data_IF_974466394287
#
_entry.id   IF_974466394287
#
_cell.length_a   1.000
_cell.length_b   1.000
_cell.length_c   1.000
_cell.angle_alpha   90.00
_cell.angle_beta   90.00
_cell.angle_gamma   90.00
#
_symmetry.space_group_name_H-M   'P 1'
#
loop_
_entity.id
_entity.type
_entity.pdbx_description
1 polymer ?
#
# COMPACT_ATOMS: atom_id res chain seq x y z
N UNK A 1 3.42 55.97 -15.87
CA UNK A 1 4.29 54.83 -15.74
C UNK A 1 4.00 54.34 -14.10
N UNK A 2 2.70 53.52 -13.79
CA UNK A 2 2.46 53.06 -12.37
C UNK A 2 1.74 51.30 -13.21
N UNK A 3 2.77 50.27 -13.17
CA UNK A 3 2.37 48.95 -13.55
C UNK A 3 1.80 48.52 -11.84
N UNK A 4 0.79 48.01 -11.44
CA UNK A 4 0.22 47.13 -10.55
C UNK A 4 0.70 46.23 -10.95
N UNK A 5 1.18 45.01 -10.57
CA UNK A 5 2.08 43.55 -10.54
C UNK A 5 1.05 42.95 -9.47
N UNK A 6 -0.21 42.23 -8.97
CA UNK A 6 -0.28 41.52 -8.10
C UNK A 6 0.77 40.24 -7.70
N UNK A 7 1.12 39.93 -6.82
CA UNK A 7 2.10 39.44 -6.44
C UNK A 7 0.76 37.80 -6.17
N UNK A 8 0.31 36.99 -6.67
CA UNK A 8 -0.16 35.87 -6.27
C UNK A 8 0.38 35.22 -5.34
N UNK A 9 0.45 35.03 -3.93
CA UNK A 9 1.15 34.02 -2.84
C UNK A 9 0.69 32.78 -3.63
N UNK A 10 1.65 31.90 -3.94
CA UNK A 10 1.34 30.42 -4.02
C UNK A 10 1.90 29.71 -2.73
N UNK A 11 0.86 29.30 -1.96
CA UNK A 11 0.98 28.67 -0.54
C UNK A 11 2.09 27.01 -1.01
N UNK A 12 2.77 27.33 0.23
CA UNK A 12 3.90 26.45 0.59
C UNK A 12 3.55 24.75 0.39
N UNK A 13 4.23 24.33 -0.87
CA UNK A 13 4.10 22.94 -0.94
C UNK A 13 4.83 22.64 -0.01
N UNK A 14 4.16 21.90 1.18
CA UNK A 14 5.17 21.11 2.40
C UNK A 14 6.24 19.76 1.00
N UNK A 15 7.48 20.48 1.12
CA UNK A 15 8.93 19.99 0.39
C UNK A 15 8.42 18.40 0.95
N UNK A 16 8.17 17.68 0.44
CA UNK A 16 8.45 15.94 0.35
C UNK A 16 9.67 15.60 0.32
N UNK A 17 9.59 15.19 1.88
CA UNK A 17 11.18 14.52 2.45
C UNK A 17 11.85 13.94 1.22
N UNK A 18 12.86 14.58 1.34
CA UNK A 18 13.84 13.41 -0.41
C UNK A 18 14.12 11.92 0.20
N UNK A 19 13.69 11.59 1.76
CA UNK A 19 14.64 10.03 1.49
C UNK A 19 13.62 9.22 1.63
N UNK A 20 11.77 9.08 1.15
CA UNK A 20 11.44 7.94 0.80
C UNK A 20 11.70 7.59 -0.51
N UNK A 21 12.30 7.91 -1.46
CA UNK A 21 12.93 7.27 -2.95
C UNK A 21 13.94 7.77 -3.21
N UNK A 22 15.34 7.09 -2.22
CA UNK A 22 16.88 6.96 -2.79
C UNK A 22 16.66 5.53 -3.44
N UNK A 23 16.61 4.96 -4.49
CA UNK A 23 16.64 3.63 -5.32
C UNK A 23 18.00 3.23 -4.99
N UNK A 24 18.36 2.05 -3.76
CA UNK A 24 19.56 1.68 -3.83
C UNK A 24 20.24 1.11 -5.39
N UNK A 25 19.90 2.12 -6.22
CA UNK A 25 20.79 1.85 -7.63
C UNK A 25 22.27 0.83 -6.67
N UNK A 26 22.85 -0.07 -7.20
CA UNK A 26 23.94 -1.01 -7.25
C UNK A 26 25.19 -0.03 -7.66
N UNK A 27 26.38 0.04 -6.36
CA UNK A 27 27.28 1.25 -6.45
C UNK A 27 28.23 0.84 -7.90
N UNK A 28 28.33 1.54 -8.71
CA UNK A 28 29.58 2.01 -9.16
C UNK A 28 29.60 1.94 -10.98
N UNK A 29 30.31 2.73 -11.62
CA UNK A 29 30.53 2.67 -13.09
C UNK A 29 30.87 1.40 -13.66
N UNK A 30 29.89 0.68 -14.43
CA UNK A 30 30.33 -0.46 -15.12
C UNK A 30 29.11 -1.31 -15.18
N UNK A 31 29.11 -2.47 -16.15
CA UNK A 31 28.17 -3.52 -15.98
C UNK A 31 27.41 -4.26 -14.96
N UNK A 32 26.23 -3.58 -14.95
CA UNK A 32 25.09 -3.93 -13.40
C UNK A 32 25.19 -5.85 -13.94
N UNK A 33 25.83 -6.54 -12.64
CA UNK A 33 25.48 -8.14 -12.40
C UNK A 33 23.79 -8.04 -12.15
N UNK A 34 23.25 -7.87 -12.98
CA UNK A 34 21.38 -7.89 -12.73
C UNK A 34 21.18 -9.60 -12.28
N UNK A 35 22.07 -10.20 -12.46
CA UNK A 35 21.75 -11.75 -11.76
C UNK A 35 22.38 -11.60 -10.88
N UNK A 36 22.77 -11.60 -10.15
CA UNK A 36 23.46 -11.10 -8.93
C UNK A 36 22.26 -10.45 -7.85
N UNK A 37 22.17 -9.81 -8.35
CA UNK A 37 20.67 -8.80 -7.87
C UNK A 37 19.32 -8.98 -7.82
N UNK A 38 19.18 -9.87 -8.67
CA UNK A 38 17.95 -10.67 -8.82
C UNK A 38 17.69 -11.75 -8.20
N UNK A 39 18.72 -12.21 -7.67
CA UNK A 39 19.14 -13.82 -7.15
C UNK A 39 19.24 -13.30 -5.39
N UNK A 40 19.33 -12.12 -5.22
CA UNK A 40 19.82 -11.55 -3.75
C UNK A 40 18.37 -11.21 -2.95
N UNK A 41 17.49 -10.62 -4.31
CA UNK A 41 16.70 -9.93 -3.42
C UNK A 41 15.47 -9.84 -4.55
N UNK A 42 14.76 -11.17 -4.90
CA UNK A 42 14.15 -11.27 -5.80
C UNK A 42 12.82 -10.49 -5.75
N UNK A 43 12.43 -10.48 -4.77
CA UNK A 43 10.88 -9.59 -4.10
C UNK A 43 11.27 -8.07 -4.48
N UNK A 44 12.37 -7.20 -4.47
CA UNK A 44 12.43 -6.04 -4.68
C UNK A 44 11.71 -5.22 -5.57
N UNK A 45 10.83 -4.20 -5.04
CA UNK A 45 10.21 -3.13 -5.60
C UNK A 45 11.00 -2.68 -7.07
N UNK A 46 11.92 -2.32 -6.96
CA UNK A 46 12.63 -1.93 -8.48
C UNK A 46 12.39 -2.77 -9.26
N UNK A 47 12.70 -4.33 -9.06
CA UNK A 47 13.03 -5.71 -10.15
C UNK A 47 11.61 -5.23 -10.62
N UNK A 48 10.72 -5.42 -9.69
CA UNK A 48 9.20 -5.10 -10.54
C UNK A 48 8.88 -4.44 -11.01
N UNK A 49 8.77 -3.24 -10.72
CA UNK A 49 8.84 -1.49 -11.18
C UNK A 49 9.61 -1.92 -12.74
N UNK A 50 10.67 -2.18 -12.88
CA UNK A 50 11.78 -2.35 -14.23
C UNK A 50 11.06 -3.49 -15.07
N UNK A 51 10.21 -4.57 -14.70
CA UNK A 51 9.82 -5.61 -15.33
C UNK A 51 8.68 -5.04 -16.05
N UNK A 52 7.88 -4.65 -15.15
CA UNK A 52 6.27 -4.06 -15.82
C UNK A 52 6.51 -3.02 -16.90
N UNK A 53 7.43 -1.87 -16.65
CA UNK A 53 7.69 -1.19 -17.91
C UNK A 53 8.70 -1.76 -19.06
N UNK A 54 8.97 -2.44 -18.98
CA UNK A 54 9.77 -3.29 -19.80
C UNK A 54 8.82 -4.33 -20.59
N UNK A 55 8.08 -4.60 -19.88
CA UNK A 55 6.55 -5.79 -20.32
C UNK A 55 5.38 -4.61 -20.97
N UNK A 56 5.17 -3.62 -20.78
CA UNK A 56 4.29 -2.52 -21.01
C UNK A 56 4.81 -1.94 -22.73
N UNK A 57 5.91 -1.74 -22.84
CA UNK A 57 6.89 -1.03 -24.00
C UNK A 57 7.02 -1.91 -24.71
N UNK A 58 7.04 -3.66 -24.58
CA UNK A 58 7.42 -4.87 -25.72
C UNK A 58 8.83 -5.03 -25.63
N UNK A 59 9.45 -4.82 -24.51
CA UNK A 59 10.90 -4.09 -24.52
C UNK A 59 11.73 -5.72 -24.62
N UNK A 60 11.74 -6.50 -25.41
CA UNK A 60 12.67 -8.30 -25.13
C UNK A 60 14.06 -8.27 -24.97
N UNK A 61 14.01 -7.28 -24.17
CA UNK A 61 15.90 -7.11 -23.93
C UNK A 61 15.70 -7.98 -22.16
N UNK A 62 16.64 -8.79 -22.24
CA UNK A 62 17.27 -9.33 -20.69
C UNK A 62 17.71 -7.99 -19.72
N UNK A 63 17.42 -8.18 -19.02
CA UNK A 63 18.05 -6.97 -17.88
C UNK A 63 19.58 -6.88 -18.09
N UNK A 64 20.62 -7.97 -18.13
CA UNK A 64 21.50 -8.21 -18.37
C UNK A 64 22.06 -7.72 -19.58
N UNK A 65 21.77 -6.92 -20.40
CA UNK A 65 21.99 -6.48 -21.79
C UNK A 65 21.90 -5.30 -21.82
N UNK A 66 21.57 -4.68 -20.95
CA UNK A 66 20.81 -2.95 -21.00
C UNK A 66 22.59 -2.38 -21.52
N UNK A 67 22.70 -1.04 -21.90
CA UNK A 67 23.45 -0.45 -22.02
C UNK A 67 23.36 0.67 -21.15
N UNK A 68 24.64 1.32 -20.58
CA UNK A 68 24.40 2.64 -19.98
C UNK A 68 23.94 3.95 -20.51
N UNK A 69 23.93 4.27 -21.89
CA UNK A 69 23.22 5.32 -22.72
C UNK A 69 21.87 4.68 -22.75
N UNK A 70 21.36 3.14 -23.08
CA UNK A 70 20.37 3.04 -23.29
C UNK A 70 19.39 3.02 -21.24
N UNK A 71 20.21 2.78 -20.75
CA UNK A 71 19.60 3.26 -18.72
C UNK A 71 19.49 4.84 -18.79
N UNK A 72 19.63 5.62 -19.51
CA UNK A 72 19.43 7.07 -19.12
C UNK A 72 17.57 7.49 -20.00
N UNK A 73 17.47 6.84 -21.31
CA UNK A 73 16.53 7.15 -22.16
C UNK A 73 15.38 6.51 -21.36
N UNK A 74 15.91 4.75 -20.78
CA UNK A 74 14.81 4.01 -19.86
C UNK A 74 14.15 5.15 -18.30
N UNK A 75 15.90 5.92 -17.81
CA UNK A 75 15.32 6.63 -16.88
C UNK A 75 14.43 7.83 -17.01
N UNK A 76 14.49 8.28 -18.11
CA UNK A 76 13.46 9.52 -18.10
C UNK A 76 11.74 8.77 -18.92
N UNK A 77 12.03 7.44 -19.22
CA UNK A 77 10.83 7.28 -19.70
C UNK A 77 10.37 6.51 -18.17
N UNK A 78 10.82 5.66 -17.23
CA UNK A 78 10.52 5.43 -15.96
C UNK A 78 10.19 6.00 -15.42
N UNK A 79 11.05 7.63 -15.02
CA UNK A 79 10.36 8.55 -14.31
C UNK A 79 9.21 9.21 -14.65
N UNK A 80 8.67 9.47 -16.00
CA UNK A 80 7.01 9.28 -16.37
C UNK A 80 6.36 8.48 -16.31
N UNK A 81 6.71 7.03 -16.48
CA UNK A 81 5.93 6.17 -15.96
C UNK A 81 5.54 6.06 -14.61
N UNK A 82 6.94 6.22 -13.62
CA UNK A 82 6.68 5.80 -12.30
C UNK A 82 5.63 6.85 -11.71
N UNK A 83 6.07 8.59 -12.62
CA UNK A 83 4.81 9.68 -11.89
C UNK A 83 3.56 9.24 -12.41
N UNK A 84 3.43 8.83 -13.36
CA UNK A 84 1.76 8.82 -13.90
C UNK A 84 1.36 7.14 -13.05
N UNK A 85 1.69 6.13 -12.66
CA UNK A 85 1.36 4.96 -12.00
C UNK A 85 1.40 5.53 -10.57
N UNK A 86 2.49 6.44 -10.08
CA UNK A 86 1.71 6.81 -8.38
C UNK A 86 0.83 7.42 -8.33
N UNK A 87 0.16 8.56 -9.55
CA UNK A 87 -1.06 9.07 -9.72
C UNK A 87 -2.45 8.55 -9.98
N UNK A 88 -2.09 7.32 -10.24
CA UNK A 88 -3.15 6.00 -10.50
C UNK A 88 -3.10 5.29 -9.09
N UNK A 89 -2.18 4.53 -8.92
CA UNK A 89 -2.00 3.96 -7.51
C UNK A 89 -2.66 5.42 -5.84
N UNK A 90 -2.10 6.04 -6.47
CA UNK A 90 -2.44 7.31 -5.46
C UNK A 90 -3.79 7.33 -5.38
N UNK A 91 -4.52 7.49 -6.60
CA UNK A 91 -5.90 7.81 -6.94
C UNK A 91 -6.99 6.94 -6.13
N UNK A 92 -6.73 5.61 -6.54
CA UNK A 92 -6.87 4.65 -6.18
C UNK A 92 -7.00 4.32 -4.83
N UNK A 93 -6.20 4.37 -4.08
CA UNK A 93 -5.85 4.31 -2.52
C UNK A 93 -6.61 4.90 -1.92
N UNK A 94 -6.88 6.65 -2.42
CA UNK A 94 -7.49 7.92 -1.69
C UNK A 94 -8.90 7.11 -2.32
N UNK A 95 -9.31 6.61 -3.24
CA UNK A 95 -10.99 6.48 -3.29
C UNK A 95 -10.88 5.12 -2.00
N UNK A 96 -10.09 4.27 -2.24
CA UNK A 96 -10.53 3.03 -1.67
C UNK A 96 -10.67 3.44 0.11
N UNK A 97 -9.69 3.77 0.70
CA UNK A 97 -9.55 5.13 1.72
C UNK A 97 -10.60 5.93 1.93
N UNK A 98 -11.28 6.77 1.27
CA UNK A 98 -12.33 7.28 1.74
C UNK A 98 -13.84 6.58 1.72
N UNK A 99 -14.15 5.39 0.64
CA UNK A 99 -14.95 3.99 0.75
C UNK A 99 -15.13 3.51 2.03
N UNK A 100 -14.14 3.20 2.11
CA UNK A 100 -13.43 1.90 3.68
C UNK A 100 -14.15 2.88 4.90
N UNK A 101 -13.68 4.18 4.78
CA UNK A 101 -14.11 4.38 6.12
C UNK A 101 -15.38 5.36 6.13
N UNK A 102 -16.04 5.69 4.91
CA UNK A 102 -17.53 5.89 5.19
C UNK A 102 -18.58 4.35 5.84
N UNK A 103 -17.89 3.91 5.22
CA UNK A 103 -18.35 1.92 5.23
C UNK A 103 -17.85 1.45 6.82
N UNK A 104 -16.68 1.97 7.58
CA UNK A 104 -16.82 1.26 8.58
C UNK A 104 -17.21 2.65 9.68
N UNK A 105 -17.39 3.51 9.20
CA UNK A 105 -18.25 4.78 10.63
C UNK A 105 -19.31 3.88 10.68
N UNK A 106 -20.01 4.00 9.26
CA UNK A 106 -21.74 3.36 9.23
C UNK A 106 -21.65 2.10 9.92
N UNK A 107 -20.63 1.34 9.99
CA UNK A 107 -20.58 -0.22 10.91
C UNK A 107 -20.40 0.23 12.08
N UNK A 108 -20.07 0.81 12.90
CA UNK A 108 -19.65 0.98 13.87
C UNK A 108 -20.82 1.91 14.69
N UNK A 109 -21.60 2.50 13.99
CA UNK A 109 -23.10 3.30 14.37
C UNK A 109 -24.33 1.99 14.36
N UNK A 110 -24.02 1.19 13.26
CA UNK A 110 -24.81 0.10 13.28
C UNK A 110 -24.73 -0.97 14.47
N UNK A 111 -23.81 -1.07 15.03
CA UNK A 111 -23.21 -2.34 15.15
C UNK A 111 -22.44 -2.01 17.14
N UNK A 112 -21.76 -1.28 16.87
CA UNK A 112 -21.45 -0.85 18.33
C UNK A 112 -21.93 -1.08 19.64
N UNK A 113 -23.71 -0.90 19.44
CA UNK A 113 -24.39 -1.63 20.65
C UNK A 113 -24.70 -2.63 20.32
N UNK A 114 -24.46 -3.81 19.70
CA UNK A 114 -24.81 -4.70 19.76
C UNK A 114 -23.70 -6.01 20.06
N UNK A 115 -24.56 -7.05 21.02
CA UNK A 115 -24.07 -8.13 22.00
C UNK A 115 -23.60 -9.29 20.69
N UNK A 116 -24.05 -8.83 19.96
CA UNK A 116 -24.19 -10.86 18.86
C UNK A 116 -23.39 -11.03 18.08
N UNK A 117 -22.46 -11.33 17.45
CA UNK A 117 -21.31 -11.33 17.27
C UNK A 117 -21.66 -11.75 15.48
N UNK A 118 -22.60 -12.41 15.42
CA UNK A 118 -23.13 -13.00 14.68
C UNK A 118 -24.43 -11.63 13.55
N UNK A 119 -24.93 -11.10 14.02
CA UNK A 119 -25.02 -9.76 14.10
C UNK A 119 -24.39 -8.23 13.47
N UNK A 120 -23.43 -7.85 14.46
CA UNK A 120 -22.17 -7.81 13.86
C UNK A 120 -21.57 -7.83 12.46
N UNK A 121 -21.02 -9.47 12.30
CA UNK A 121 -20.42 -9.38 11.31
C UNK A 121 -21.21 -9.71 9.85
N UNK A 122 -22.32 -10.31 10.25
CA UNK A 122 -23.44 -10.66 8.90
C UNK A 122 -24.33 -8.62 8.52
N UNK A 123 -23.60 -7.74 9.14
CA UNK A 123 -23.94 -6.53 8.37
C UNK A 123 -23.66 -5.94 7.16
N UNK A 124 -24.48 -5.10 6.18
CA UNK A 124 -24.10 -4.60 5.07
C UNK A 124 -22.69 -4.18 4.75
N UNK A 125 -22.43 -3.05 6.12
CA UNK A 125 -21.68 -2.33 5.70
C UNK A 125 -19.94 -3.48 5.80
N UNK A 126 -20.34 -3.81 6.72
CA UNK A 126 -19.12 -5.20 6.79
C UNK A 126 -18.85 -6.26 5.89
N UNK A 127 -19.73 -6.90 5.46
CA UNK A 127 -19.65 -7.38 4.04
C UNK A 127 -19.47 -6.43 2.52
N UNK A 128 -19.68 -5.55 2.50
CA UNK A 128 -19.39 -4.09 1.20
C UNK A 128 -17.61 -4.14 1.50
N UNK A 129 -17.07 -4.11 3.17
CA UNK A 129 -15.70 -3.67 3.02
C UNK A 129 -14.79 -5.06 2.23
N UNK A 130 -15.42 -6.36 3.35
CA UNK A 130 -14.90 -7.64 2.63
C UNK A 130 -15.11 -7.42 1.24
N UNK A 131 -16.07 -6.90 0.27
CA UNK A 131 -15.88 -7.26 -0.87
C UNK A 131 -15.49 -6.16 -1.78
N UNK A 132 -14.23 -5.22 -0.66
CA UNK A 132 -13.64 -4.42 -1.46
C UNK A 132 -11.86 -5.06 -1.39
N UNK A 133 -11.74 -6.89 -0.91
CA UNK A 133 -10.69 -7.16 -1.04
C UNK A 133 -9.26 -6.53 -0.07
N UNK A 134 -8.03 -7.71 -0.91
CA UNK A 134 -6.82 -7.70 0.03
C UNK A 134 -6.46 -5.94 0.53
N UNK A 135 -6.63 -5.20 -0.57
CA UNK A 135 -6.06 -3.64 -0.76
C UNK A 135 -6.57 -2.75 1.34
N UNK A 136 -7.65 -3.43 1.60
CA UNK A 136 -8.67 -2.53 2.90
C UNK A 136 -8.00 -3.30 4.20
N UNK A 137 -6.91 -4.30 3.92
CA UNK A 137 -6.54 -4.79 5.37
C UNK A 137 -5.48 -3.81 5.79
N UNK A 138 -5.10 -2.79 5.68
CA UNK A 138 -3.83 -2.01 6.59
C UNK A 138 -5.10 -1.29 6.66
N UNK A 139 -6.39 -0.82 6.34
CA UNK A 139 -7.12 0.30 6.68
C UNK A 139 -7.73 -0.63 7.72
N UNK A 140 -8.22 -1.79 7.90
CA UNK A 140 -9.24 -2.35 8.90
C UNK A 140 -7.94 -2.43 10.29
N UNK A 141 -6.71 -3.08 10.09
CA UNK A 141 -5.73 -2.98 10.97
C UNK A 141 -5.69 -1.79 11.82
N UNK A 142 -5.19 -0.42 10.77
CA UNK A 142 -5.24 1.03 11.45
C UNK A 142 -6.83 1.17 12.61
N UNK A 143 -8.12 0.56 11.89
CA UNK A 143 -9.19 0.77 12.26
C UNK A 143 -9.18 -0.23 14.13
N UNK A 144 -8.91 -1.41 13.49
CA UNK A 144 -9.24 -2.31 15.11
C UNK A 144 -8.02 -2.00 15.78
N UNK A 145 -6.83 -1.33 15.64
CA UNK A 145 -6.25 -0.15 16.59
C UNK A 145 -6.86 0.93 17.02
N UNK A 146 -6.93 2.02 16.38
CA UNK A 146 -7.61 2.86 16.80
C UNK A 146 -9.00 2.97 17.49
N UNK A 147 -9.86 2.21 17.25
CA UNK A 147 -11.45 2.02 17.69
C UNK A 147 -11.78 0.70 18.57
N UNK A 148 -11.23 -0.22 17.69
CA UNK A 148 -11.66 -1.83 18.06
C UNK A 148 -12.26 -2.32 17.43
N UNK A 149 -12.87 -3.06 17.88
CA UNK A 149 -14.20 -3.95 17.18
C UNK A 149 -14.26 -5.09 16.56
N UNK A 150 -15.05 -6.18 15.94
CA UNK A 150 -14.83 -7.51 15.43
C UNK A 150 -14.45 -7.90 14.29
N UNK A 151 -13.41 -6.64 13.96
CA UNK A 151 -12.79 -7.04 12.57
C UNK A 151 -12.44 -8.73 12.14
N UNK A 152 -12.41 -9.34 12.85
CA UNK A 152 -11.23 -10.77 13.05
C UNK A 152 -12.01 -11.79 12.16
N UNK A 153 -13.25 -11.45 11.46
CA UNK A 153 -13.84 -12.00 10.29
C UNK A 153 -13.49 -12.10 9.13
N UNK A 154 -13.54 -10.34 8.84
CA UNK A 154 -13.31 -9.60 7.20
C UNK A 154 -11.57 -10.02 7.55
N UNK A 155 -10.44 -9.75 8.60
CA UNK A 155 -9.26 -9.94 8.19
C UNK A 155 -8.99 -11.70 7.90
N UNK A 156 -9.59 -12.26 9.09
CA UNK A 156 -9.06 -14.35 8.46
C UNK A 156 -9.67 -14.18 6.55
N UNK A 157 -10.92 -13.77 6.24
CA UNK A 157 -11.48 -14.00 4.89
C UNK A 157 -10.46 -13.45 3.96
N UNK A 158 -9.76 -11.98 4.63
CA UNK A 158 -9.28 -11.28 3.21
C UNK A 158 -7.76 -11.72 3.51
N UNK A 159 -6.95 -12.12 4.23
CA UNK A 159 -5.82 -12.44 4.31
C UNK A 159 -5.44 -14.02 4.02
N UNK A 160 -6.46 -14.80 4.00
CA UNK A 160 -6.45 -16.38 4.31
C UNK A 160 -5.43 -16.86 5.01
N UNK A 161 -5.69 -16.10 6.45
CA UNK A 161 -4.17 -16.67 7.68
C UNK A 161 -5.41 -16.08 9.02
N UNK A 162 -5.05 -16.81 10.03
CA UNK A 162 -5.28 -16.60 11.73
C UNK A 162 -4.52 -16.88 12.09
N UNK A 163 -3.30 -15.63 12.79
CA UNK A 163 -2.65 -15.55 13.62
C UNK A 163 -2.90 -15.83 14.99
N UNK A 164 -4.41 -15.92 15.16
CA UNK A 164 -4.92 -16.08 16.74
C UNK A 164 -4.89 -17.41 17.29
N UNK A 165 -3.99 -18.25 17.79
CA UNK A 165 -3.80 -19.47 18.30
C UNK A 165 -5.02 -19.53 19.11
N UNK A 166 -5.57 -20.82 19.21
CA UNK A 166 -6.95 -21.62 19.57
C UNK A 166 -7.10 -21.26 21.32
N UNK A 167 -5.87 -21.43 22.65
CA UNK A 167 -6.21 -20.91 23.46
C UNK A 167 -6.67 -19.75 23.99
N UNK A 168 -6.26 -18.48 23.10
CA UNK A 168 -6.18 -17.51 23.22
C UNK A 168 -7.79 -16.47 22.52
N UNK A 169 -8.46 -17.98 21.89
CA UNK A 169 -9.76 -17.29 21.23
C UNK A 169 -11.19 -17.18 22.40
N UNK A 170 -11.83 -15.78 22.02
CA UNK A 170 -12.35 -15.59 22.74
C UNK A 170 -12.20 -14.50 24.01
N UNK A 171 -10.51 -13.88 23.93
CA UNK A 171 -9.98 -13.25 24.65
C UNK A 171 -9.77 -11.84 23.70
N UNK A 172 -10.62 -11.54 23.40
CA UNK A 172 -10.66 -9.99 22.96
C UNK A 172 -9.38 -8.77 22.37
N UNK A 173 -8.56 -8.76 23.54
CA UNK A 173 -7.55 -7.92 24.13
C UNK A 173 -6.23 -8.64 23.54
N UNK A 174 -6.01 -10.18 23.41
CA UNK A 174 -5.30 -11.39 22.99
C UNK A 174 -5.17 -11.15 21.53
N UNK A 175 -6.21 -11.11 21.17
CA UNK A 175 -6.74 -11.58 19.46
C UNK A 175 -6.70 -10.15 18.77
N UNK A 176 -7.10 -9.38 19.13
CA UNK A 176 -6.76 -7.78 18.79
C UNK A 176 -4.85 -7.11 18.67
N UNK A 177 -4.01 -7.61 19.64
CA UNK A 177 -2.77 -7.89 19.36
C UNK A 177 -1.94 -9.05 18.47
N UNK A 178 -2.65 -10.25 19.02
CA UNK A 178 -2.23 -11.03 17.78
C UNK A 178 -2.32 -10.48 15.82
N UNK A 179 -3.49 -9.74 16.00
CA UNK A 179 -3.69 -9.41 14.65
C UNK A 179 -2.92 -7.38 14.50
N UNK A 180 -2.91 -7.23 15.05
CA UNK A 180 -1.98 -6.20 15.13
C UNK A 180 -0.20 -6.37 15.12
N UNK A 181 0.22 -7.54 15.66
CA UNK A 181 1.13 -8.22 15.37
C UNK A 181 1.45 -8.64 14.05
N UNK A 182 0.60 -9.42 13.49
CA UNK A 182 1.01 -10.08 12.10
C UNK A 182 0.68 -8.92 11.43
N UNK A 183 0.37 -7.71 11.63
CA UNK A 183 -0.15 -6.51 10.42
C UNK A 183 1.31 -5.67 10.40
N UNK A 184 1.86 -6.27 11.39
CA UNK A 184 3.34 -5.27 11.75
C UNK A 184 4.42 -6.20 10.45
N UNK A 185 4.69 -7.90 10.98
CA UNK A 185 5.36 -8.32 10.64
C UNK A 185 4.91 -8.55 8.87
N UNK A 186 3.83 -8.45 8.45
CA UNK A 186 3.69 -8.30 7.12
C UNK A 186 3.97 -6.90 6.40
N UNK A 187 4.19 -5.71 7.08
CA UNK A 187 4.28 -4.46 6.55
C UNK A 187 3.46 -3.64 6.70
N UNK A 188 2.44 -4.04 7.10
CA UNK A 188 0.67 -3.25 6.85
C UNK A 188 0.38 -2.20 7.44
N UNK A 189 1.40 -2.00 8.80
CA UNK A 189 1.58 -1.18 10.00
C UNK A 189 2.68 -0.89 10.44
N UNK A 190 3.08 0.24 10.77
CA UNK A 190 4.06 0.83 11.03
C UNK A 190 3.93 0.87 12.99
#
# INVERSE_FOLDING_TARGET
MNNATIEKQTPDIVEASPDIYNPIMPPGKGLIDWDAFIQQEPENQLIRTVRAFLAEYQIETPLSHLQVSQLRDIEQGLSTWVRREEKLLSRDNTGIRKKFVALANRWHEETDYLSSPLRITDNDAYLKIISMGEAVIPLILEDLRERGGNWYRALRILSDEDPVSPPVRGEVPKMKEAWLRWGRDKGYIK
#
